data_IF_588429252506
#
_entry.id   IF_588429252506
#
_cell.length_a   1.000
_cell.length_b   1.000
_cell.length_c   1.000
_cell.angle_alpha   90.00
_cell.angle_beta   90.00
_cell.angle_gamma   90.00
#
_symmetry.space_group_name_H-M   'P 1'
#
loop_
_entity.id
_entity.type
_entity.pdbx_description
1 polymer ?
#
# COMPACT_ATOMS: atom_id res chain seq x y z
N UNK A 1 -16.77 2.27 -3.89
CA UNK A 1 -16.59 1.30 -4.98
C UNK A 1 -15.95 0.06 -4.73
N UNK A 2 -16.07 -1.36 -4.62
CA UNK A 2 -15.36 -2.08 -4.74
C UNK A 2 -14.44 -2.41 -5.25
N UNK A 3 -12.73 -2.66 -5.09
CA UNK A 3 -12.01 -2.69 -6.26
C UNK A 3 -11.98 -4.34 -6.02
N UNK A 4 -12.15 -5.04 -7.12
CA UNK A 4 -11.50 -6.64 -7.40
C UNK A 4 -10.69 -6.90 -7.94
N UNK A 5 -9.61 -7.98 -8.19
CA UNK A 5 -9.17 -8.33 -9.36
C UNK A 5 -9.64 -9.87 -10.13
N UNK A 6 -9.38 -9.82 -11.36
CA UNK A 6 -9.99 -10.40 -12.13
C UNK A 6 -8.70 -11.22 -13.19
N UNK A 7 -9.66 -12.69 -13.32
CA UNK A 7 -8.34 -13.64 -14.38
C UNK A 7 -9.64 -13.63 -15.34
N UNK A 8 -9.28 -13.35 -16.36
CA UNK A 8 -10.05 -13.67 -18.09
C UNK A 8 -9.70 -14.85 -18.15
N UNK A 9 -10.59 -15.92 -18.53
CA UNK A 9 -10.45 -17.45 -18.83
C UNK A 9 -10.09 -17.15 -20.46
N UNK A 10 -10.67 -16.10 -21.05
CA UNK A 10 -10.84 -16.44 -22.69
C UNK A 10 -9.16 -15.46 -23.14
N UNK A 11 -9.00 -14.42 -22.79
CA UNK A 11 -7.52 -13.73 -23.35
C UNK A 11 -6.47 -13.65 -21.98
N UNK A 12 -6.50 -14.67 -21.00
CA UNK A 12 -5.52 -15.03 -19.93
C UNK A 12 -5.12 -13.46 -18.96
N UNK A 13 -5.89 -12.42 -19.60
CA UNK A 13 -5.38 -11.37 -18.85
C UNK A 13 -5.77 -10.89 -17.19
N UNK A 14 -5.29 -10.58 -16.39
CA UNK A 14 -5.10 -10.12 -14.97
C UNK A 14 -5.34 -8.64 -15.09
N UNK A 15 -6.58 -8.41 -14.34
CA UNK A 15 -6.75 -6.96 -14.40
C UNK A 15 -7.39 -6.47 -12.79
N UNK A 16 -7.37 -5.44 -12.89
CA UNK A 16 -8.50 -4.49 -11.35
C UNK A 16 -9.86 -4.14 -11.78
N UNK A 17 -10.95 -4.38 -10.99
CA UNK A 17 -11.91 -3.53 -11.78
C UNK A 17 -12.44 -2.88 -10.42
N UNK A 18 -12.84 -1.68 -10.75
CA UNK A 18 -13.67 -0.87 -10.03
C UNK A 18 -15.37 -1.08 -10.43
N UNK A 19 -16.27 -2.15 -9.43
CA UNK A 19 -17.62 -2.46 -9.46
C UNK A 19 -18.70 -2.14 -9.13
N UNK A 20 -19.35 -1.59 -9.59
CA UNK A 20 -20.32 -1.08 -8.84
C UNK A 20 -21.73 -2.03 -8.79
N UNK A 21 -22.28 -2.58 -7.91
CA UNK A 21 -23.18 -3.28 -7.43
C UNK A 21 -24.46 -3.76 -8.36
N UNK A 22 -24.09 -2.90 -9.47
CA UNK A 22 -25.62 -3.26 -10.78
C UNK A 22 -24.46 -3.70 -11.75
N UNK A 23 -23.53 -3.83 -11.83
CA UNK A 23 -22.11 -3.67 -13.08
C UNK A 23 -21.74 -5.57 -13.06
N UNK A 24 -22.27 -5.73 -14.30
CA UNK A 24 -21.57 -7.03 -14.62
C UNK A 24 -20.59 -6.88 -15.25
N UNK A 25 -19.49 -7.38 -14.56
CA UNK A 25 -18.09 -6.84 -15.26
C UNK A 25 -17.70 -7.51 -16.46
N UNK A 26 -16.96 -6.96 -17.15
CA UNK A 26 -16.15 -7.26 -18.54
C UNK A 26 -14.79 -7.57 -18.36
N UNK A 27 -14.46 -8.46 -20.00
CA UNK A 27 -12.58 -8.28 -20.09
C UNK A 27 -12.59 -6.61 -20.45
N UNK A 28 -11.88 -5.74 -20.44
CA UNK A 28 -11.23 -4.73 -20.91
C UNK A 28 -9.97 -4.70 -22.42
N UNK A 29 -10.16 -6.21 -22.33
CA UNK A 29 -8.91 -6.61 -23.52
C UNK A 29 -9.64 -7.26 -24.66
N UNK A 30 -10.62 -8.11 -24.24
CA UNK A 30 -11.41 -8.82 -24.87
C UNK A 30 -13.31 -8.83 -25.25
N UNK A 31 -13.48 -8.20 -24.24
CA UNK A 31 -14.91 -8.06 -23.90
C UNK A 31 -15.50 -9.29 -23.18
N UNK A 32 -14.81 -10.02 -23.31
CA UNK A 32 -15.63 -11.15 -22.64
C UNK A 32 -16.04 -11.05 -21.05
N UNK A 33 -17.16 -11.94 -20.40
CA UNK A 33 -17.77 -11.95 -19.23
C UNK A 33 -17.09 -13.75 -18.85
N UNK A 34 -16.33 -14.29 -19.05
CA UNK A 34 -16.08 -14.99 -18.36
C UNK A 34 -14.15 -14.91 -17.85
N UNK A 35 -14.61 -14.43 -16.07
CA UNK A 35 -14.00 -13.62 -15.18
C UNK A 35 -14.22 -14.43 -14.34
N UNK A 36 -12.97 -14.67 -13.71
CA UNK A 36 -12.67 -15.79 -12.84
C UNK A 36 -11.96 -14.75 -11.36
N UNK A 37 -12.90 -14.19 -10.30
CA UNK A 37 -12.56 -13.41 -8.96
C UNK A 37 -11.71 -13.71 -8.31
N UNK A 38 -10.73 -13.05 -8.34
CA UNK A 38 -9.13 -13.50 -7.77
C UNK A 38 -9.32 -12.54 -6.34
N UNK A 39 -8.66 -13.50 -5.60
CA UNK A 39 -8.47 -12.99 -4.06
C UNK A 39 -7.48 -12.15 -4.12
N UNK A 40 -7.40 -10.82 -3.61
CA UNK A 40 -6.17 -9.52 -3.71
C UNK A 40 -5.23 -10.03 -2.65
N UNK A 41 -4.00 -9.83 -3.11
CA UNK A 41 -3.02 -10.08 -2.59
C UNK A 41 -2.66 -9.72 -1.65
N UNK A 42 -1.89 -10.26 -0.27
CA UNK A 42 -1.88 -9.71 1.16
C UNK A 42 -0.66 -8.85 0.94
N UNK A 43 -1.00 -7.36 1.47
CA UNK A 43 0.24 -6.32 1.14
C UNK A 43 1.61 -6.83 1.99
N UNK A 44 2.34 -6.46 2.00
CA UNK A 44 3.93 -7.28 2.61
C UNK A 44 4.05 -6.26 3.78
N UNK A 45 4.77 -7.11 5.01
CA UNK A 45 4.98 -6.83 6.06
C UNK A 45 5.57 -5.14 5.75
N UNK A 46 4.55 -4.03 6.46
CA UNK A 46 4.86 -2.73 5.92
C UNK A 46 6.52 -2.40 6.80
N UNK A 47 7.12 -1.24 6.34
CA UNK A 47 8.70 -0.92 6.41
C UNK A 47 8.83 0.50 6.87
N UNK A 48 7.18 0.72 7.44
CA UNK A 48 7.19 2.93 7.86
C UNK A 48 7.87 2.75 8.34
N UNK A 49 8.11 2.26 9.64
CA UNK A 49 8.59 2.89 11.26
C UNK A 49 10.06 2.36 10.75
N UNK A 50 10.33 1.44 10.15
CA UNK A 50 12.14 1.45 9.63
C UNK A 50 12.04 2.33 8.97
N UNK A 51 11.73 2.79 7.70
CA UNK A 51 11.87 4.35 7.17
C UNK A 51 11.71 5.53 8.19
N UNK A 52 10.99 5.45 8.96
CA UNK A 52 10.30 6.65 9.87
C UNK A 52 11.84 6.95 10.21
N UNK A 53 12.15 5.98 11.23
CA UNK A 53 13.89 5.65 12.24
C UNK A 53 14.97 6.30 11.33
N UNK A 54 15.07 5.71 9.94
CA UNK A 54 16.46 6.10 9.58
C UNK A 54 16.49 7.54 9.17
N UNK A 55 15.41 7.83 8.84
CA UNK A 55 15.27 9.70 8.24
C UNK A 55 15.61 10.35 9.51
N UNK A 56 14.93 10.01 10.36
CA UNK A 56 14.90 10.51 11.97
C UNK A 56 16.70 10.69 12.60
N UNK A 57 17.19 9.71 12.31
CA UNK A 57 18.58 9.20 12.86
C UNK A 57 19.20 10.71 11.91
N UNK A 58 18.95 10.55 10.43
CA UNK A 58 19.77 11.20 9.55
C UNK A 58 19.47 12.79 9.65
N UNK A 59 18.53 13.03 10.27
CA UNK A 59 17.91 14.43 10.66
C UNK A 59 18.67 15.03 11.82
N UNK A 60 18.75 14.02 12.78
CA UNK A 60 19.93 14.18 14.05
C UNK A 60 20.68 14.33 13.88
N UNK A 61 21.61 13.53 13.05
CA UNK A 61 23.08 13.82 12.75
C UNK A 61 23.01 15.01 12.07
N UNK A 62 22.74 15.77 11.07
CA UNK A 62 22.33 16.85 10.18
C UNK A 62 22.16 18.01 11.75
N UNK A 63 21.35 17.47 12.66
CA UNK A 63 21.32 18.77 13.09
C UNK A 63 19.98 19.47 13.14
N UNK A 64 19.28 19.24 11.88
CA UNK A 64 18.05 19.30 12.32
C UNK A 64 16.66 19.56 13.05
N UNK A 65 17.03 18.92 14.33
CA UNK A 65 16.66 19.10 15.47
C UNK A 65 16.72 20.49 16.12
N UNK A 66 17.60 21.27 16.23
CA UNK A 66 18.14 22.27 16.48
C UNK A 66 16.57 23.26 17.31
N UNK A 67 15.42 23.15 17.12
CA UNK A 67 14.43 23.98 17.13
C UNK A 67 13.84 22.77 18.62
N UNK A 68 14.36 21.94 18.71
CA UNK A 68 13.27 20.74 19.74
C UNK A 68 14.20 20.60 20.98
N UNK A 69 13.17 20.40 22.16
CA UNK A 69 14.42 20.28 23.47
C UNK A 69 14.58 18.74 23.68
N UNK A 70 15.28 18.70 24.89
CA UNK A 70 15.90 17.12 24.98
C UNK A 70 15.15 16.17 25.17
N UNK A 71 14.00 16.32 25.65
CA UNK A 71 13.00 15.44 25.97
C UNK A 71 12.01 15.03 24.71
N UNK A 72 11.98 16.41 23.59
CA UNK A 72 11.34 15.91 22.44
C UNK A 72 12.27 15.10 21.32
N UNK A 73 13.40 15.39 21.36
CA UNK A 73 14.51 14.98 20.65
C UNK A 73 14.45 13.09 21.01
N UNK A 74 14.49 12.89 22.16
CA UNK A 74 14.32 11.46 23.09
C UNK A 74 13.39 10.74 22.16
N UNK A 75 11.94 11.76 22.45
CA UNK A 75 11.06 10.73 21.85
C UNK A 75 10.71 10.39 20.52
N UNK A 76 11.38 11.43 19.28
CA UNK A 76 11.00 11.40 17.72
C UNK A 76 12.52 10.31 17.67
N UNK A 77 13.58 9.89 18.39
CA UNK A 77 14.47 8.88 18.63
C UNK A 77 14.19 7.40 18.81
N UNK A 78 13.24 7.43 19.78
CA UNK A 78 12.59 6.35 20.12
C UNK A 78 11.93 5.70 19.15
N UNK A 79 11.82 4.38 18.92
CA UNK A 79 11.18 3.81 17.99
C UNK A 79 9.86 3.09 18.72
N UNK A 80 8.78 3.15 17.53
CA UNK A 80 7.95 2.38 18.19
C UNK A 80 8.02 1.15 18.47
N UNK A 81 7.94 0.10 19.83
CA UNK A 81 7.86 -1.10 20.25
C UNK A 81 6.54 -1.59 19.24
N UNK A 82 6.06 -2.05 18.37
CA UNK A 82 5.40 -3.14 17.94
C UNK A 82 5.65 -4.07 18.43
#
# INVERSE_FOLDING_TARGET
>A
MPMFDYHCKACQADFELLVRASTVPTCPHCASTELEKCVSRIAPAGKIEAIRMSNRRLAAAQGHFNNYSPSEKARLLKGKSV
#
